data_IF_234065230887
#
_entry.id   IF_234065230887
#
_cell.length_a   1.000
_cell.length_b   1.000
_cell.length_c   1.000
_cell.angle_alpha   90.00
_cell.angle_beta   90.00
_cell.angle_gamma   90.00
#
_symmetry.space_group_name_H-M   'P 1'
#
loop_
_entity.id
_entity.type
_entity.pdbx_description
1 polymer ?
#
# COMPACT_ATOMS: atom_id res chain seq x y z
N UNK A 1 25.13 -22.83 11.18
CA UNK A 1 25.21 -21.42 11.98
C UNK A 1 24.75 -20.56 10.48
N UNK A 2 23.72 -19.82 10.38
CA UNK A 2 23.65 -19.04 9.50
C UNK A 2 24.42 -17.78 9.41
N UNK A 3 24.58 -17.26 8.20
CA UNK A 3 25.69 -16.09 7.74
C UNK A 3 25.60 -15.16 8.17
N UNK A 4 26.05 -13.81 8.89
CA UNK A 4 25.80 -13.11 9.54
C UNK A 4 25.05 -12.25 8.89
N UNK A 5 25.38 -11.92 7.05
CA UNK A 5 25.08 -11.53 6.34
C UNK A 5 23.73 -12.07 5.95
N UNK A 6 22.99 -13.21 6.15
CA UNK A 6 21.54 -13.88 6.10
C UNK A 6 21.03 -13.64 7.23
N UNK A 7 21.44 -13.56 8.39
CA UNK A 7 20.61 -12.46 9.53
C UNK A 7 20.51 -11.44 9.34
N UNK A 8 21.18 -10.45 8.70
CA UNK A 8 20.56 -9.00 8.40
C UNK A 8 19.73 -8.58 7.49
N UNK A 9 19.85 -9.67 6.53
CA UNK A 9 19.13 -9.62 5.42
C UNK A 9 17.63 -10.15 5.80
N UNK A 10 17.43 -11.30 6.69
CA UNK A 10 16.11 -11.78 6.98
C UNK A 10 15.90 -10.58 8.08
N UNK A 11 16.49 -9.70 8.85
CA UNK A 11 15.81 -8.52 9.64
C UNK A 11 15.52 -7.49 8.88
N UNK A 12 16.18 -7.28 7.91
CA UNK A 12 15.62 -5.79 6.72
C UNK A 12 14.61 -6.32 6.25
N UNK A 13 14.56 -7.60 5.59
CA UNK A 13 12.82 -8.12 5.05
C UNK A 13 11.88 -7.88 6.31
N UNK A 14 11.96 -8.43 7.29
CA UNK A 14 10.95 -8.32 8.57
C UNK A 14 10.74 -6.96 8.69
N UNK A 15 11.29 -6.22 9.13
CA UNK A 15 11.34 -4.72 9.33
C UNK A 15 10.68 -4.29 8.21
N UNK A 16 10.93 -4.65 6.85
CA UNK A 16 10.10 -3.46 5.53
C UNK A 16 8.74 -4.58 5.38
N UNK A 17 8.41 -6.06 6.00
CA UNK A 17 7.27 -6.43 5.80
C UNK A 17 6.36 -6.14 6.89
N UNK A 18 6.78 -5.35 7.91
CA UNK A 18 6.28 -4.64 9.44
C UNK A 18 5.41 -3.29 9.00
N UNK A 19 6.43 -2.98 8.01
CA UNK A 19 6.04 -1.18 7.52
C UNK A 19 5.32 -1.43 6.65
N UNK A 20 5.05 -2.69 5.64
CA UNK A 20 4.35 -2.72 4.77
C UNK A 20 2.69 -2.67 4.84
N UNK A 21 2.59 -3.99 6.05
CA UNK A 21 1.16 -4.35 6.62
C UNK A 21 0.98 -3.21 8.01
N UNK A 22 1.65 -2.89 8.44
CA UNK A 22 1.41 -1.05 9.22
C UNK A 22 0.45 -0.40 7.88
N UNK A 23 1.16 -0.11 7.34
CA UNK A 23 0.65 0.81 6.30
C UNK A 23 -0.72 0.52 5.27
N UNK A 24 -0.86 -0.93 5.40
CA UNK A 24 -1.83 -1.32 4.29
C UNK A 24 -3.00 -1.24 5.63
N UNK A 25 -2.75 -1.84 6.82
CA UNK A 25 -3.31 -2.24 7.67
C UNK A 25 -3.74 -0.86 7.85
N UNK A 26 -3.78 0.46 8.14
CA UNK A 26 -4.03 1.77 8.56
C UNK A 26 -4.75 2.31 7.33
N UNK A 27 -4.34 1.93 6.18
CA UNK A 27 -5.40 2.43 5.11
C UNK A 27 -6.81 1.97 5.04
N UNK A 28 -6.91 -0.02 5.56
CA UNK A 28 -8.10 0.08 5.37
C UNK A 28 -8.65 0.01 6.20
N UNK A 29 -8.42 0.31 7.66
CA UNK A 29 -9.18 0.80 8.89
C UNK A 29 -9.25 2.24 8.70
N UNK A 30 -9.04 3.08 7.84
CA UNK A 30 -9.43 4.20 7.46
C UNK A 30 -11.01 4.06 6.18
N UNK A 31 -10.74 2.80 5.34
CA UNK A 31 -11.27 2.39 4.37
C UNK A 31 -12.99 1.81 4.68
N UNK A 32 -12.84 1.29 5.81
CA UNK A 32 -13.98 0.74 6.55
C UNK A 32 -14.74 1.86 7.65
N UNK A 33 -13.75 2.66 8.23
CA UNK A 33 -14.31 3.52 9.31
C UNK A 33 -15.03 4.52 8.40
N UNK A 34 -14.66 4.66 7.53
CA UNK A 34 -14.90 6.41 6.64
C UNK A 34 -14.99 7.60 7.10
N UNK A 35 -15.43 7.79 8.52
CA UNK A 35 -14.99 8.91 9.27
C UNK A 35 -14.00 9.16 9.99
N UNK A 36 -13.28 10.41 10.16
CA UNK A 36 -12.62 10.64 10.72
C UNK A 36 -12.34 10.13 11.99
N UNK A 37 -13.31 10.88 13.38
CA UNK A 37 -13.72 10.43 14.47
C UNK A 37 -13.53 8.52 14.83
N UNK A 38 -13.95 8.10 13.99
CA UNK A 38 -13.90 6.82 14.30
C UNK A 38 -12.14 6.70 13.86
N UNK A 39 -11.96 6.59 12.62
CA UNK A 39 -10.59 6.38 12.59
C UNK A 39 -9.91 6.37 13.69
N UNK A 40 -9.34 7.63 13.97
CA UNK A 40 -8.35 7.72 15.36
C UNK A 40 -8.56 6.91 16.07
N UNK A 41 -9.55 6.25 16.96
CA UNK A 41 -9.33 5.39 18.14
C UNK A 41 -8.95 4.37 17.19
N UNK A 42 -9.73 3.86 15.94
CA UNK A 42 -9.08 2.23 15.60
C UNK A 42 -7.61 2.54 15.43
N UNK A 43 -6.98 3.37 14.51
CA UNK A 43 -5.77 3.75 14.46
C UNK A 43 -4.58 3.70 15.60
N UNK A 44 -5.32 4.32 17.02
CA UNK A 44 -4.63 4.57 18.11
C UNK A 44 -4.20 2.96 18.66
N UNK A 45 -5.42 1.91 18.51
CA UNK A 45 -5.80 0.74 19.00
C UNK A 45 -4.77 0.10 18.15
N UNK A 46 -4.84 0.35 16.70
CA UNK A 46 -3.79 -0.64 15.72
C UNK A 46 -2.54 -0.38 16.15
N UNK A 47 -1.96 1.03 15.85
CA UNK A 47 -0.60 1.19 16.66
C UNK A 47 -0.01 0.70 17.78
N UNK A 48 -1.36 0.84 18.85
CA UNK A 48 -0.58 0.47 20.38
C UNK A 48 -0.15 -1.73 19.91
N UNK A 49 -1.01 -2.09 19.58
CA UNK A 49 -0.65 -3.65 19.05
C UNK A 49 0.41 -3.61 18.19
N UNK A 50 1.23 -2.73 17.83
CA UNK A 50 2.10 -3.03 16.55
C UNK A 50 3.37 -2.37 17.88
N UNK A 51 2.81 -1.65 18.53
CA UNK A 51 4.25 -1.04 19.76
C UNK A 51 4.35 -2.19 20.47
N UNK A 52 3.40 -3.36 21.11
CA UNK A 52 3.37 -4.26 22.13
C UNK A 52 4.39 -4.90 21.82
N UNK A 53 4.65 -5.20 20.34
CA UNK A 53 5.77 -5.93 19.53
C UNK A 53 6.37 -5.89 19.43
N UNK A 54 7.32 -4.11 19.29
CA UNK A 54 8.09 -4.07 19.10
C UNK A 54 9.44 -4.32 19.32
N UNK A 55 9.52 -5.00 20.74
CA UNK A 55 10.92 -5.47 21.54
C UNK A 55 11.08 -6.94 21.10
N UNK A 56 9.87 -7.65 20.55
CA UNK A 56 10.54 -9.04 20.42
C UNK A 56 12.34 -8.95 19.81
N UNK A 57 12.93 -9.96 19.91
CA UNK A 57 14.10 -10.05 19.19
C UNK A 57 14.28 -11.35 18.55
N UNK A 58 13.43 -12.64 18.97
CA UNK A 58 13.77 -13.88 18.53
C UNK A 58 12.96 -13.82 16.77
N UNK A 59 13.85 -14.17 16.11
CA UNK A 59 13.81 -13.60 14.52
C UNK A 59 12.55 -15.09 14.01
N UNK A 60 12.18 -15.59 14.73
CA UNK A 60 11.60 -16.94 14.52
C UNK A 60 9.83 -16.69 15.18
N UNK A 61 9.71 -16.21 16.54
CA UNK A 61 8.56 -15.21 16.72
C UNK A 61 7.46 -14.03 16.04
N UNK A 62 8.88 -12.93 15.49
CA UNK A 62 8.85 -12.12 14.64
C UNK A 62 8.66 -12.79 13.12
N UNK A 63 8.36 -13.77 12.82
CA UNK A 63 8.40 -14.40 11.81
C UNK A 63 6.62 -14.58 11.39
N UNK A 64 6.44 -15.76 13.15
CA UNK A 64 5.22 -15.74 13.28
C UNK A 64 4.43 -14.69 14.01
N UNK A 65 4.03 -13.50 14.40
CA UNK A 65 3.92 -12.65 14.56
C UNK A 65 3.58 -11.83 13.51
N UNK A 66 4.22 -11.86 11.85
CA UNK A 66 4.20 -11.65 10.68
C UNK A 66 2.93 -12.28 10.30
N UNK A 67 3.44 -13.47 10.23
CA UNK A 67 2.34 -14.47 9.69
C UNK A 67 1.12 -14.44 10.20
N UNK A 68 0.56 -14.41 11.33
CA UNK A 68 -0.54 -14.23 12.45
C UNK A 68 -1.46 -12.91 11.85
N UNK A 69 -0.45 -11.70 11.94
CA UNK A 69 -1.21 -10.40 11.66
C UNK A 69 -1.23 -10.37 10.23
N UNK A 70 -0.66 -10.49 9.41
CA UNK A 70 -0.84 -10.98 7.53
C UNK A 70 -2.18 -11.51 7.38
N UNK A 71 -2.46 -13.12 8.27
CA UNK A 71 -3.81 -14.10 8.00
C UNK A 71 -4.93 -12.87 8.72
N UNK A 72 -4.71 -11.80 10.01
CA UNK A 72 -5.72 -11.47 10.40
C UNK A 72 -6.07 -10.30 9.46
N UNK A 73 -4.80 -9.31 9.13
CA UNK A 73 -5.23 -8.28 7.52
C UNK A 73 -5.54 -8.71 6.86
N UNK A 74 -5.13 -9.95 5.97
CA UNK A 74 -6.24 -10.10 4.47
C UNK A 74 -8.11 -11.09 4.94
N UNK A 75 -7.87 -11.10 6.05
CA UNK A 75 -9.51 -11.87 6.65
C UNK A 75 -10.47 -10.76 6.97
N UNK A 76 -9.96 -9.34 7.51
CA UNK A 76 -10.14 -8.20 7.50
C UNK A 76 -10.56 -7.44 6.21
N UNK A 77 -9.82 -7.71 5.48
CA UNK A 77 -9.51 -6.59 4.35
C UNK A 77 -10.58 -5.69 3.66
N UNK A 78 -10.83 -4.77 3.44
CA UNK A 78 -11.75 -3.97 2.32
C UNK A 78 -12.31 -4.34 1.12
N UNK A 79 -13.38 -4.68 0.79
CA UNK A 79 -13.54 -5.44 -0.76
C UNK A 79 -13.35 -4.33 -1.91
N UNK A 80 -13.62 -3.06 -1.19
CA UNK A 80 -13.43 -2.23 -2.87
C UNK A 80 -12.57 -0.81 -1.70
N UNK A 81 -11.40 -1.14 -1.68
CA UNK A 81 -10.33 0.04 -1.30
C UNK A 81 -10.49 1.21 -1.47
N UNK A 82 -10.31 2.40 -0.75
CA UNK A 82 -10.22 3.71 -1.82
C UNK A 82 -8.74 4.19 -2.36
N UNK A 83 -9.37 3.95 -4.08
CA UNK A 83 -7.64 4.26 -4.91
C UNK A 83 -7.52 5.49 -5.05
N UNK A 84 -6.69 6.53 -5.15
CA UNK A 84 -7.07 7.92 -5.43
C UNK A 84 -6.48 7.68 -7.22
N UNK A 85 -7.54 8.46 -7.97
CA UNK A 85 -8.48 8.57 -9.04
C UNK A 85 -7.22 8.35 -10.22
N UNK A 86 -6.16 9.04 -10.03
CA UNK A 86 -5.40 8.62 -11.11
C UNK A 86 -4.15 7.58 -10.77
N UNK A 87 -4.21 6.67 -9.75
CA UNK A 87 -3.22 5.75 -9.38
C UNK A 87 -3.71 4.38 -10.11
N UNK A 88 -3.13 3.19 -10.83
CA UNK A 88 -3.80 2.50 -11.17
C UNK A 88 -4.77 1.55 -10.10
N UNK A 89 -5.68 1.56 -10.72
CA UNK A 89 -7.33 0.48 -10.29
C UNK A 89 -7.85 2.20 -9.98
N UNK A 90 -7.73 3.44 -9.99
CA UNK A 90 -8.61 4.32 -9.65
C UNK A 90 -9.24 5.17 -11.11
N UNK A 91 -10.59 5.24 -11.45
CA UNK A 91 -11.17 6.34 -11.92
C UNK A 91 -10.91 6.78 -13.14
N UNK A 92 -9.80 7.30 -12.34
CA UNK A 92 -8.90 8.40 -13.90
C UNK A 92 -7.60 7.80 -14.19
N UNK A 93 -7.36 6.61 -13.92
CA UNK A 93 -5.96 5.98 -14.38
C UNK A 93 -6.57 5.95 -15.80
N UNK A 94 -5.24 6.22 -16.69
CA UNK A 94 -5.16 6.21 -18.06
C UNK A 94 -5.71 6.88 -18.62
N UNK A 95 -6.80 7.84 -17.81
CA UNK A 95 -7.66 8.90 -19.02
C UNK A 95 -7.29 9.74 -20.01
N UNK A 96 -6.56 10.09 -19.67
CA UNK A 96 -5.75 10.74 -21.00
C UNK A 96 -4.22 10.42 -20.91
N UNK A 97 -3.77 9.36 -21.65
CA UNK A 97 -2.23 8.52 -21.43
C UNK A 97 -1.75 9.96 -22.44
N UNK A 98 -0.28 10.08 -22.42
CA UNK A 98 0.52 11.22 -23.84
C UNK A 98 0.25 10.03 -24.65
N UNK A 99 -0.11 10.45 -26.23
CA UNK A 99 0.39 10.19 -27.21
C UNK A 99 1.71 9.72 -27.76
N UNK A 100 1.52 8.19 -28.51
CA UNK A 100 2.40 7.51 -28.71
C UNK A 100 3.96 8.11 -29.53
N UNK A 101 4.95 8.22 -29.40
CA UNK A 101 5.81 8.98 -30.20
C UNK A 101 5.66 8.78 -31.52
N UNK A 102 5.98 10.10 -32.45
CA UNK A 102 5.84 9.27 -33.58
C UNK A 102 4.06 10.37 -34.69
N UNK A 103 3.11 10.50 -33.55
CA UNK A 103 1.97 11.05 -33.54
C UNK A 103 1.65 12.32 -33.01
N UNK A 104 1.41 13.59 -34.10
CA UNK A 104 1.31 14.51 -33.66
C UNK A 104 -0.27 14.90 -33.31
N UNK A 105 -0.66 15.84 -32.85
CA UNK A 105 -1.46 16.23 -32.71
C UNK A 105 -2.35 17.88 -33.81
N UNK A 106 -2.21 17.47 -34.75
CA UNK A 106 -2.53 18.87 -35.46
C UNK A 106 -3.63 19.81 -35.12
N UNK A 107 -3.41 21.05 -34.97
CA UNK A 107 -4.68 21.88 -34.65
C UNK A 107 -5.22 22.43 -35.39
N UNK A 108 -5.53 21.70 -36.55
CA UNK A 108 -5.63 22.70 -37.75
C UNK A 108 -7.16 22.87 -37.77
N UNK A 109 -8.18 22.53 -37.18
CA UNK A 109 -9.39 23.01 -36.97
C UNK A 109 -10.38 22.81 -38.25
N UNK A 110 -9.73 21.94 -39.46
CA UNK A 110 -10.65 21.93 -40.58
C UNK A 110 -9.45 22.94 -41.92
N UNK A 111 -8.93 24.19 -41.11
CA UNK A 111 -8.48 25.19 -42.65
C UNK A 111 -7.25 23.74 -43.08
N UNK A 112 -7.52 22.51 -43.84
CA UNK A 112 -6.94 21.83 -44.39
C UNK A 112 -6.23 22.33 -45.72
N UNK A 113 -5.14 22.63 -46.21
CA UNK A 113 -4.73 23.30 -47.11
C UNK A 113 -5.17 22.54 -48.61
N UNK A 114 -6.33 23.33 -48.75
CA UNK A 114 -6.86 22.44 -50.20
C UNK A 114 -6.32 23.64 -51.58
N UNK A 115 -5.44 23.05 -51.68
CA UNK A 115 -4.60 23.54 -52.68
C UNK A 115 -5.09 24.04 -53.88
#
# INVERSE_FOLDING_TARGET
MASTAAYLARRAAQKERVRILYRRALKDTLNWAVHRHLFYNDAENLRDRFEENKHVEDPDTIDRLIADAEASYNKWRHPDPYIVPWAPGGSKFTRNPAPPQGIEIVYDYGREDNN
#
